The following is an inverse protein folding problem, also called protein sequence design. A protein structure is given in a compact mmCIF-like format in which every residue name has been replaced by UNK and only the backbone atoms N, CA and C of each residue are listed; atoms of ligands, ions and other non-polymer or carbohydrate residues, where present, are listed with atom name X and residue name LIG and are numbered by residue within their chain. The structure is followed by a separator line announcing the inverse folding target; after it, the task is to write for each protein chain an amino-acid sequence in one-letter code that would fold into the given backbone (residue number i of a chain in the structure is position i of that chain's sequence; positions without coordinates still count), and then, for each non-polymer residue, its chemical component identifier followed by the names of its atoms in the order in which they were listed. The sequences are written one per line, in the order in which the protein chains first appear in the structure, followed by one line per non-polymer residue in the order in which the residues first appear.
data_IF_659203330112
#
_entry.id   IF_659203330112
#
_cell.length_a   1.000
_cell.length_b   1.000
_cell.length_c   1.000
_cell.angle_alpha   90.00
_cell.angle_beta   90.00
_cell.angle_gamma   90.00
#
_symmetry.space_group_name_H-M   'P 1'
#
loop_
_entity.id
_entity.type
_entity.pdbx_description
1 polymer ?
#
# COMPACT_ATOMS: atom_id res chain seq x y z
N UNK A 1 -22.02 -8.15 -13.99
CA UNK A 1 -20.26 -8.22 -13.87
C UNK A 1 -20.08 -9.39 -14.95
N UNK A 2 -18.91 -9.31 -15.69
CA UNK A 2 -18.01 -10.83 -16.06
C UNK A 2 -17.33 -11.23 -15.37
N UNK A 3 -17.05 -11.91 -15.24
CA UNK A 3 -15.92 -12.90 -14.73
C UNK A 3 -14.66 -12.46 -14.96
N UNK A 4 -13.93 -11.88 -16.12
CA UNK A 4 -13.04 -11.17 -16.03
C UNK A 4 -12.60 -9.95 -15.31
N UNK A 5 -14.20 -9.24 -15.29
CA UNK A 5 -13.70 -7.94 -14.13
C UNK A 5 -13.89 -7.69 -12.62
N UNK A 6 -14.20 -9.65 -12.61
CA UNK A 6 -14.31 -9.75 -11.08
C UNK A 6 -12.85 -10.70 -10.72
N UNK A 7 -12.44 -11.05 -11.78
CA UNK A 7 -10.75 -11.55 -11.61
C UNK A 7 -9.66 -10.36 -11.32
N UNK A 8 -10.28 -9.01 -12.10
CA UNK A 8 -9.69 -8.03 -12.40
C UNK A 8 -9.52 -7.44 -10.89
N UNK A 9 -10.67 -6.98 -10.44
CA UNK A 9 -11.07 -6.81 -8.79
C UNK A 9 -10.26 -7.51 -7.62
N UNK A 10 -10.65 -8.44 -7.58
CA UNK A 10 -9.59 -9.45 -7.12
C UNK A 10 -8.35 -9.55 -6.65
N UNK A 11 -7.43 -9.59 -7.94
CA UNK A 11 -5.96 -8.78 -8.15
C UNK A 11 -5.56 -7.43 -7.62
N UNK A 12 -6.50 -6.68 -7.70
CA UNK A 12 -6.66 -5.29 -6.90
C UNK A 12 -6.84 -5.30 -5.64
N UNK A 13 -7.66 -6.21 -5.03
CA UNK A 13 -7.72 -6.39 -3.81
C UNK A 13 -7.05 -7.04 -2.78
N UNK A 14 -6.41 -8.41 -3.43
CA UNK A 14 -5.34 -9.19 -3.25
C UNK A 14 -4.04 -8.37 -2.30
N UNK A 15 -3.81 -7.33 -3.83
CA UNK A 15 -2.35 -6.83 -3.46
C UNK A 15 -2.68 -5.49 -2.56
N UNK A 16 -3.71 -4.59 -2.41
CA UNK A 16 -3.97 -3.72 -1.77
C UNK A 16 -4.18 -4.57 -0.15
N UNK A 17 -4.60 -5.94 0.41
CA UNK A 17 -4.22 -6.21 1.41
C UNK A 17 -2.88 -7.01 1.84
N UNK A 18 -2.09 -7.07 0.57
CA UNK A 18 -0.79 -7.19 0.64
C UNK A 18 0.16 -6.30 1.15
N UNK A 19 -0.02 -4.76 0.34
CA UNK A 19 0.24 -3.85 0.56
C UNK A 19 0.11 -3.35 2.42
N UNK A 20 -0.83 -3.41 2.80
CA UNK A 20 -1.28 -3.03 4.01
C UNK A 20 -0.26 -3.56 5.07
N UNK A 21 -0.79 -5.27 5.10
CA UNK A 21 0.11 -6.34 5.70
C UNK A 21 1.67 -5.93 5.81
N UNK A 22 2.26 -5.94 4.65
CA UNK A 22 3.69 -5.89 4.39
C UNK A 22 4.29 -4.30 5.08
N UNK A 23 3.61 -3.64 5.55
CA UNK A 23 3.74 -2.29 5.90
C UNK A 23 4.54 -1.37 4.67
N UNK A 24 3.68 -1.53 3.97
CA UNK A 24 4.15 -1.16 2.55
C UNK A 24 3.06 0.63 2.17
N UNK A 25 2.50 0.80 2.99
CA UNK A 25 1.60 2.20 2.90
C UNK A 25 2.13 3.05 4.49
N UNK A 26 2.58 4.30 3.82
CA UNK A 26 3.09 4.86 5.07
C UNK A 26 2.42 6.09 4.67
N UNK A 27 1.68 6.43 6.18
CA UNK A 27 1.29 7.57 6.32
C UNK A 27 1.88 8.78 6.31
N UNK A 28 2.18 10.00 5.27
CA UNK A 28 3.09 10.99 5.40
C UNK A 28 2.75 12.24 6.10
N UNK A 29 1.15 12.35 5.47
CA UNK A 29 0.38 13.82 6.38
C UNK A 29 -1.20 13.32 6.22
N UNK A 30 -1.68 14.38 6.53
CA UNK A 30 -3.35 13.86 6.80
C UNK A 30 -3.91 13.92 4.89
N UNK A 31 -2.77 14.32 4.15
CA UNK A 31 -3.29 14.38 2.74
C UNK A 31 -2.54 13.84 2.04
N UNK A 32 -1.59 12.54 2.39
CA UNK A 32 -0.33 12.09 1.41
C UNK A 32 -0.30 11.12 2.21
N UNK A 33 0.08 9.38 1.12
CA UNK A 33 0.43 8.57 1.77
C UNK A 33 1.66 8.34 0.55
N UNK A 34 2.83 7.38 1.18
CA UNK A 34 3.54 6.65 0.05
C UNK A 34 3.46 5.32 0.01
N UNK A 35 3.49 5.13 -1.00
CA UNK A 35 2.90 3.39 -0.84
C UNK A 35 3.80 2.95 -1.91
N UNK A 36 4.39 1.78 -1.19
CA UNK A 36 5.91 1.29 -1.86
C UNK A 36 5.15 0.14 -2.05
N UNK A 37 5.61 -0.20 -3.59
CA UNK A 37 5.00 -1.12 -4.77
C UNK A 37 6.56 -2.40 -4.55
N UNK A 38 5.84 -2.97 -5.76
CA UNK A 38 7.04 -4.04 -5.83
C UNK A 38 8.30 -3.75 -6.70
N UNK A 39 8.10 -2.99 -7.59
CA UNK A 39 9.09 -2.40 -8.22
C UNK A 39 9.20 -0.68 -8.42
N UNK A 40 7.96 -0.06 -7.95
CA UNK A 40 8.10 1.32 -7.88
C UNK A 40 7.68 1.74 -6.54
N UNK A 41 7.13 2.79 -6.52
CA UNK A 41 6.73 3.88 -5.14
C UNK A 41 6.30 4.90 -6.02
N UNK A 42 4.42 4.90 -4.75
CA UNK A 42 3.47 5.46 -5.91
C UNK A 42 2.93 6.81 -4.30
N UNK A 43 2.59 7.67 -4.80
CA UNK A 43 1.66 8.85 -3.85
C UNK A 43 0.45 8.40 -4.30
N UNK A 44 -0.40 8.56 -2.77
CA UNK A 44 -1.80 8.34 -2.92
C UNK A 44 -2.16 9.76 -2.32
N UNK A 45 -2.66 11.21 -2.84
CA UNK A 45 -2.79 12.11 -2.58
C UNK A 45 -4.30 11.67 -2.21
N UNK A 46 -5.09 13.00 -0.81
CA UNK A 46 -6.38 13.35 -0.54
C UNK A 46 -6.58 14.49 -1.10
N UNK A 47 -7.72 14.51 -1.48
CA UNK A 47 -8.27 15.78 -2.63
C UNK A 47 -9.92 16.09 -2.09
N UNK A 48 -10.31 16.67 -1.26
CA UNK A 48 -11.43 16.38 -0.48
C UNK A 48 -11.69 14.99 -0.52
N UNK A 49 -13.10 14.78 -0.23
CA UNK A 49 -13.28 12.96 -0.69
C UNK A 49 -12.85 12.01 -0.95
N UNK A 50 -11.60 12.70 -2.15
CA UNK A 50 -11.72 11.81 -3.35
C UNK A 50 -10.08 11.53 -3.00
N UNK A 51 -9.77 10.10 -3.75
CA UNK A 51 -8.32 9.54 -3.38
C UNK A 51 -7.25 9.53 -4.78
N UNK A 52 -6.64 10.30 -5.07
CA UNK A 52 -5.65 10.04 -6.34
C UNK A 52 -4.37 9.75 -6.64
N UNK A 53 -3.83 9.02 -7.09
CA UNK A 53 -3.10 7.91 -7.43
C UNK A 53 -2.00 8.52 -8.39
N UNK A 54 -0.99 8.35 -8.25
CA UNK A 54 0.52 8.87 -9.12
C UNK A 54 0.72 7.43 -10.34
N UNK A 55 0.16 6.14 -9.92
CA UNK A 55 0.91 4.66 -10.95
C UNK A 55 -0.72 4.97 -12.16
N UNK A 56 0.10 4.94 -13.27
CA UNK A 56 -0.19 4.18 -14.36
C UNK A 56 -1.83 3.67 -14.37
N UNK A 57 -1.88 2.65 -13.65
CA UNK A 57 -3.11 1.83 -13.67
C UNK A 57 -4.22 2.39 -12.87
N UNK A 58 -4.23 3.46 -12.25
CA UNK A 58 -4.81 4.77 -11.94
C UNK A 58 -5.32 5.54 -13.04
N UNK A 59 -4.39 6.05 -13.28
CA UNK A 59 -4.38 7.23 -14.56
C UNK A 59 -5.12 6.69 -15.45
N UNK A 60 -4.98 5.54 -16.13
CA UNK A 60 -5.81 4.78 -16.72
C UNK A 60 -7.18 4.68 -16.37
N UNK A 61 -7.85 3.37 -15.35
CA UNK A 61 -8.56 3.42 -15.17
C UNK A 61 -9.67 3.69 -13.85
N UNK A 62 -8.58 4.57 -13.33
CA UNK A 62 -9.62 5.82 -11.89
C UNK A 62 -9.16 4.57 -10.72
N UNK A 63 -8.85 3.44 -11.43
CA UNK A 63 -8.75 2.65 -10.14
C UNK A 63 -7.42 1.77 -9.87
N UNK A 64 -6.98 1.22 -8.60
CA UNK A 64 -5.67 0.27 -8.48
C UNK A 64 -5.44 0.63 -7.04
N UNK A 65 -4.49 -1.02 -7.05
CA UNK A 65 -4.35 -1.38 -5.30
C UNK A 65 -4.33 -0.56 -4.24
N UNK A 66 -2.99 0.77 -4.93
CA UNK A 66 -2.95 1.75 -4.12
C UNK A 66 -3.72 2.72 -3.76
N UNK A 67 -4.66 3.27 -4.18
CA UNK A 67 -6.15 3.69 -3.66
C UNK A 67 -6.76 2.74 -2.71
N UNK A 68 -7.20 1.42 -3.25
CA UNK A 68 -7.63 0.66 -2.30
C UNK A 68 -7.23 0.45 -0.81
N UNK A 69 -6.20 0.57 -1.03
CA UNK A 69 -5.43 0.44 0.36
C UNK A 69 -5.54 1.64 1.27
N UNK A 70 -5.01 2.46 0.86
CA UNK A 70 -5.26 3.71 1.60
C UNK A 70 -6.69 4.43 1.72
N UNK A 71 -7.85 4.11 0.96
CA UNK A 71 -8.95 3.90 0.89
C UNK A 71 -9.59 3.20 2.53
N UNK A 72 -9.35 1.83 2.54
CA UNK A 72 -9.27 1.13 3.36
C UNK A 72 -8.76 1.32 4.80
N UNK A 73 -7.76 1.58 4.63
CA UNK A 73 -6.77 2.47 5.84
C UNK A 73 -7.64 3.43 6.49
N UNK A 74 -7.99 4.32 5.96
CA UNK A 74 -9.15 5.50 6.73
C UNK A 74 -10.30 5.03 6.31
N UNK A 75 -11.12 4.56 5.94
CA UNK A 75 -12.45 3.91 6.16
C UNK A 75 -12.61 2.75 7.65
N UNK A 76 -11.39 2.48 7.48
CA UNK A 76 -11.50 1.65 9.11
C UNK A 76 -10.74 2.14 10.25
N UNK A 77 -9.99 3.77 9.90
CA UNK A 77 -9.20 4.86 11.15
C UNK A 77 -8.00 3.70 11.36
N UNK A 78 -7.39 2.82 10.66
CA UNK A 78 -6.11 1.95 11.08
C UNK A 78 -4.62 2.93 10.63
N UNK A 79 -4.85 4.19 10.63
CA UNK A 79 -3.76 5.14 10.31
C UNK A 79 -2.96 5.44 11.40
N UNK A 80 -3.28 5.00 12.71
CA UNK A 80 -2.71 5.04 14.15
C UNK A 80 -1.63 4.07 14.41
N UNK A 81 -1.65 3.19 15.25
CA UNK A 81 -1.06 1.79 15.89
C UNK A 81 -0.94 1.00 14.89
N UNK A 82 -2.00 1.05 13.78
CA UNK A 82 -1.75 -0.04 12.70
C UNK A 82 -1.01 -0.17 11.80
N UNK A 83 -1.00 1.28 11.34
CA UNK A 83 0.31 1.47 10.25
C UNK A 83 1.49 1.75 10.90
N UNK A 84 2.05 2.12 11.97
CA UNK A 84 3.09 2.37 12.60
C UNK A 84 4.01 0.32 13.10
N UNK A 85 3.06 -0.17 13.56
CA UNK A 85 3.37 -1.41 13.47
C UNK A 85 3.58 -2.32 12.60
N UNK A 86 2.74 -2.41 11.33
CA UNK A 86 3.07 -2.77 10.28
C UNK A 86 4.56 -2.09 9.65
N UNK A 87 4.85 -0.89 9.59
CA UNK A 87 6.38 -0.69 9.32
C UNK A 87 7.24 -0.76 10.03
N UNK A 88 6.74 -0.95 11.68
CA UNK A 88 7.80 -1.32 12.09
C UNK A 88 8.48 -3.02 12.22
N UNK A 89 7.64 -3.85 12.09
CA UNK A 89 7.77 -4.91 11.98
C UNK A 89 7.93 -5.33 10.56
N UNK A 90 7.87 -4.50 9.39
CA UNK A 90 8.47 -4.49 8.19
C UNK A 90 10.44 -4.28 8.69
N UNK A 91 10.26 -3.07 8.86
CA UNK A 91 12.04 -2.68 9.46
C UNK A 91 12.56 -4.04 10.17
N UNK A 92 12.28 -4.60 11.09
CA UNK A 92 12.49 -5.13 11.84
C UNK A 92 13.05 -6.50 10.90
N UNK A 93 12.20 -6.76 10.01
CA UNK A 93 12.23 -8.08 9.16
C UNK A 93 13.56 -8.17 8.17
N UNK A 94 13.63 -6.40 7.54
CA UNK A 94 14.54 -6.90 6.80
C UNK A 94 15.95 -6.18 6.76
N UNK A 95 15.84 -5.41 8.41
CA UNK A 95 17.31 -5.97 9.07
C UNK A 95 17.88 -6.82 9.58
N UNK A 96 17.24 -7.79 10.02
CA UNK A 96 17.19 -9.57 10.83
C UNK A 96 17.83 -9.96 9.19
N UNK A 97 17.54 -10.21 8.01
CA UNK A 97 17.54 -10.63 6.54
C UNK A 97 19.43 -9.76 6.31
N UNK A 98 19.23 -8.53 6.09
CA UNK A 98 20.68 -7.58 6.44
C UNK A 98 21.79 -8.52 7.15
N UNK A 99 21.66 -8.25 8.65
CA UNK A 99 22.46 -8.96 9.59
C UNK A 99 22.81 -10.73 9.39
N UNK A 100 21.55 -11.63 8.80
CA UNK A 100 22.15 -12.94 8.33
C UNK A 100 22.62 -12.58 7.43
N UNK A 101 22.99 -11.89 6.37
CA UNK A 101 23.50 -12.01 4.92
C UNK A 101 25.14 -11.26 5.35
N UNK A 102 25.30 -10.25 5.97
CA UNK A 102 26.52 -9.96 6.48
C UNK A 102 27.51 -10.63 7.69
N UNK A 103 26.69 -12.14 8.26
CA UNK A 103 27.49 -12.96 8.88
C UNK A 103 27.92 -14.09 7.38
N UNK A 104 27.68 -14.07 6.64
CA UNK A 104 27.29 -15.30 5.82
C UNK A 104 28.88 -14.97 4.31
N UNK A 105 29.14 -13.35 4.32
CA UNK A 105 30.27 -12.86 4.13
C UNK A 105 31.18 -12.81 4.62
#
# INVERSE_FOLDING_TARGET
MSDANRDFMNRLVAKAAWLMHEGRVVKISDVLYYVIGRKNRHMVKVEGDKLVCTCNGFRERGICSHVIAVYTIRRLNLEGGYLSEALRARAERELRLMYKQMRRA
#
